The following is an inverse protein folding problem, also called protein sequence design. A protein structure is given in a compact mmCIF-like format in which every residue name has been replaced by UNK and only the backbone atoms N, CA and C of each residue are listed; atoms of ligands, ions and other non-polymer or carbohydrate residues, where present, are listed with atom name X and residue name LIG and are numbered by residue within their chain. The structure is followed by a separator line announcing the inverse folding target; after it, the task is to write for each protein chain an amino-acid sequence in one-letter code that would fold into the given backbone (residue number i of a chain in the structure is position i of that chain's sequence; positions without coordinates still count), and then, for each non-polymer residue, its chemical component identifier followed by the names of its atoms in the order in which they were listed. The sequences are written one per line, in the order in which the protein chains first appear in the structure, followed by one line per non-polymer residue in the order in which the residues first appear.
data_IF_214117424981
#
_entry.id   IF_214117424981
#
_cell.length_a   1.000
_cell.length_b   1.000
_cell.length_c   1.000
_cell.angle_alpha   90.00
_cell.angle_beta   90.00
_cell.angle_gamma   90.00
#
_symmetry.space_group_name_H-M   'P 1'
#
loop_
_entity.id
_entity.type
_entity.pdbx_description
1 polymer ?
#
# COMPACT_ATOMS: atom_id res chain seq x y z
N UNK A 1 1.60 9.85 6.95
CA UNK A 1 2.34 10.71 5.42
C UNK A 1 1.96 12.42 6.03
N UNK A 2 0.48 12.58 6.02
CA UNK A 2 -0.04 14.21 5.43
C UNK A 2 0.73 15.42 6.67
N UNK A 3 0.51 14.50 7.94
CA UNK A 3 1.85 15.43 9.03
C UNK A 3 3.13 15.73 8.73
N UNK A 4 3.60 14.67 7.92
CA UNK A 4 4.96 14.52 7.89
C UNK A 4 5.64 15.52 6.81
N UNK A 5 4.80 15.39 5.51
CA UNK A 5 4.69 16.04 4.37
C UNK A 5 4.17 17.90 4.85
N UNK A 6 3.62 18.19 5.87
CA UNK A 6 3.72 19.28 6.78
C UNK A 6 4.89 19.91 6.78
N UNK A 7 5.41 18.93 7.71
CA UNK A 7 6.28 19.21 8.60
C UNK A 7 7.35 19.54 7.75
N UNK A 8 7.80 18.78 6.61
CA UNK A 8 8.63 19.05 5.31
C UNK A 8 8.90 20.10 4.57
N UNK A 9 7.29 20.02 4.02
CA UNK A 9 6.91 21.77 2.84
C UNK A 9 6.50 22.62 3.97
N UNK A 10 6.01 22.63 5.02
CA UNK A 10 5.51 23.51 5.84
C UNK A 10 6.30 24.59 5.66
N UNK A 11 7.14 25.05 6.22
CA UNK A 11 7.94 25.92 6.01
C UNK A 11 8.30 26.86 4.34
N UNK A 12 8.34 25.83 3.73
CA UNK A 12 8.27 26.65 2.20
C UNK A 12 6.86 27.24 1.77
N UNK A 13 5.98 27.06 2.25
CA UNK A 13 4.73 27.42 2.00
C UNK A 13 3.99 28.58 3.10
N UNK A 14 4.92 29.08 4.44
CA UNK A 14 5.08 30.18 5.18
C UNK A 14 4.10 29.69 6.45
N UNK A 15 4.17 28.06 7.02
CA UNK A 15 3.78 27.78 7.57
C UNK A 15 4.81 27.75 9.33
N UNK A 16 4.82 28.39 10.10
CA UNK A 16 5.20 28.56 11.45
C UNK A 16 5.69 27.55 11.99
N UNK A 17 7.02 26.96 12.02
CA UNK A 17 7.62 26.14 12.35
C UNK A 17 7.92 25.89 14.34
N UNK A 18 8.11 25.23 14.98
CA UNK A 18 8.24 25.86 16.26
C UNK A 18 9.42 26.05 16.42
N UNK A 19 9.52 27.18 17.21
CA UNK A 19 11.56 27.52 17.36
C UNK A 19 12.35 26.72 17.62
N UNK A 20 11.83 25.51 18.34
CA UNK A 20 13.12 24.03 18.54
C UNK A 20 13.29 23.46 17.28
N UNK A 21 12.30 23.73 16.11
CA UNK A 21 12.64 22.72 14.96
C UNK A 21 12.89 23.89 13.70
N UNK A 22 13.18 25.20 13.97
CA UNK A 22 13.34 26.42 13.09
C UNK A 22 14.63 26.78 12.78
N UNK A 23 15.11 27.21 12.22
CA UNK A 23 16.75 27.70 11.70
C UNK A 23 17.67 26.53 11.76
N UNK A 24 18.62 27.02 11.56
CA UNK A 24 20.00 25.43 11.33
C UNK A 24 20.18 25.32 12.64
N UNK A 25 20.45 25.17 13.75
CA UNK A 25 20.56 24.51 14.89
C UNK A 25 19.00 23.85 15.44
N UNK A 26 17.83 23.96 14.91
CA UNK A 26 16.58 22.82 15.04
C UNK A 26 16.68 21.74 14.18
N UNK A 27 17.33 22.27 13.31
CA UNK A 27 17.15 21.28 11.57
C UNK A 27 17.50 19.74 11.92
N UNK A 28 18.08 19.11 12.96
CA UNK A 28 18.40 17.92 13.41
C UNK A 28 17.55 17.50 13.82
N UNK A 29 16.90 18.09 15.10
CA UNK A 29 15.22 18.03 15.89
C UNK A 29 14.25 17.36 14.76
N UNK A 30 14.26 18.65 13.66
CA UNK A 30 13.32 18.93 12.94
C UNK A 30 13.48 17.13 11.87
N UNK A 31 14.56 17.24 11.54
CA UNK A 31 15.10 15.81 10.81
C UNK A 31 14.94 14.60 11.81
N UNK A 32 15.08 14.11 13.01
CA UNK A 32 14.64 13.27 13.76
C UNK A 32 13.09 13.41 14.25
N UNK A 33 12.56 14.22 14.49
CA UNK A 33 11.10 13.84 14.37
C UNK A 33 10.07 13.70 13.23
N UNK A 34 11.05 14.25 11.55
CA UNK A 34 10.16 13.42 10.90
C UNK A 34 10.82 11.70 10.44
N UNK A 35 11.89 11.05 11.30
CA UNK A 35 12.18 9.96 11.04
C UNK A 35 11.33 9.46 12.17
N UNK A 36 10.84 10.01 12.84
CA UNK A 36 10.03 9.38 14.12
C UNK A 36 8.80 9.24 13.77
N UNK A 37 8.48 9.86 12.87
CA UNK A 37 7.08 10.13 12.53
C UNK A 37 6.93 9.10 11.20
N UNK A 38 8.22 8.97 10.49
CA UNK A 38 8.24 7.93 8.98
C UNK A 38 8.12 6.58 9.62
N UNK A 39 8.49 5.90 11.07
CA UNK A 39 8.26 4.93 11.45
C UNK A 39 7.45 4.13 11.73
N UNK A 40 6.17 4.66 11.99
CA UNK A 40 4.79 3.95 11.40
C UNK A 40 4.37 3.35 10.65
N UNK A 41 4.72 4.94 9.52
CA UNK A 41 4.54 4.33 8.33
C UNK A 41 4.77 2.89 7.58
N UNK A 42 6.21 3.01 8.14
CA UNK A 42 7.37 1.93 7.65
C UNK A 42 6.63 0.77 8.66
N UNK A 43 6.38 0.44 9.76
CA UNK A 43 6.03 -0.64 10.51
C UNK A 43 4.52 -1.16 9.77
N UNK A 44 3.86 -0.31 9.28
CA UNK A 44 2.45 -0.71 9.15
C UNK A 44 2.64 -0.99 7.38
N UNK A 45 3.61 -0.62 6.79
CA UNK A 45 3.81 -1.02 5.43
C UNK A 45 5.27 -1.98 5.56
N UNK A 46 5.23 -2.84 6.72
CA UNK A 46 6.28 -3.59 6.34
C UNK A 46 6.60 -4.94 5.49
N UNK A 47 5.08 -4.93 5.33
CA UNK A 47 4.99 -6.29 4.16
C UNK A 47 5.50 -5.83 2.77
N UNK A 48 6.01 -4.76 2.46
CA UNK A 48 5.83 -4.00 1.11
C UNK A 48 7.59 -4.55 1.03
N UNK A 49 8.34 -4.58 2.10
CA UNK A 49 9.73 -4.63 2.48
C UNK A 49 9.96 -6.25 2.81
N UNK A 50 9.53 -6.98 3.04
CA UNK A 50 9.55 -8.35 3.14
C UNK A 50 9.34 -8.68 2.25
N UNK A 51 8.01 -8.50 1.03
CA UNK A 51 8.02 -9.43 0.11
C UNK A 51 8.95 -8.77 -1.21
N UNK A 52 8.95 -7.29 -1.16
CA UNK A 52 9.61 -6.69 -2.56
C UNK A 52 11.41 -7.30 -1.95
N UNK A 53 11.86 -7.26 -1.24
CA UNK A 53 13.15 -7.90 -1.05
C UNK A 53 13.29 -9.35 -1.57
N UNK A 54 12.53 -10.47 -0.60
CA UNK A 54 12.48 -11.95 -0.81
C UNK A 54 12.28 -11.59 -2.58
N UNK A 55 11.26 -10.97 -3.47
CA UNK A 55 11.18 -11.11 -5.12
C UNK A 55 11.89 -10.92 -5.69
N UNK A 56 12.69 -10.07 -5.15
CA UNK A 56 14.41 -9.35 -5.68
C UNK A 56 15.36 -10.28 -5.12
N UNK A 57 15.39 -10.91 -4.36
CA UNK A 57 16.49 -12.18 -4.01
C UNK A 57 16.25 -13.20 -4.94
N UNK A 58 14.52 -13.58 -5.58
CA UNK A 58 14.08 -14.65 -6.32
C UNK A 58 14.36 -14.05 -7.40
N UNK A 59 14.74 -13.29 -8.47
CA UNK A 59 15.43 -12.61 -9.46
C UNK A 59 13.57 -12.65 -10.41
N UNK A 60 13.05 -12.37 -9.48
CA UNK A 60 11.44 -11.97 -10.00
C UNK A 60 11.00 -10.66 -9.54
N UNK A 61 11.57 -9.45 -9.88
CA UNK A 61 11.20 -8.53 -8.92
C UNK A 61 9.49 -8.02 -9.59
N UNK A 62 8.59 -7.70 -8.53
CA UNK A 62 7.86 -7.06 -8.50
C UNK A 62 7.53 -5.44 -8.32
N UNK A 63 6.21 -4.69 -8.57
CA UNK A 63 6.20 -3.86 -8.08
C UNK A 63 6.47 -3.22 -6.23
N UNK A 64 6.10 -4.43 -5.76
CA UNK A 64 6.92 -4.01 -4.07
C UNK A 64 7.92 -4.29 -4.13
N UNK A 65 8.60 -4.95 -4.86
CA UNK A 65 10.38 -4.72 -5.10
C UNK A 65 10.88 -3.10 -5.30
N UNK A 66 10.10 -2.76 -5.94
CA UNK A 66 10.54 -1.19 -6.41
C UNK A 66 9.90 0.00 -5.06
N UNK A 67 9.11 -0.39 -4.37
CA UNK A 67 8.52 -0.03 -3.57
C UNK A 67 9.28 0.05 -2.25
N UNK A 68 10.05 -1.57 -2.02
CA UNK A 68 11.09 -1.36 -0.99
C UNK A 68 12.06 -0.82 -1.31
N UNK A 69 12.58 -0.80 -2.51
CA UNK A 69 14.27 -0.45 -2.75
C UNK A 69 14.01 1.28 -2.26
N UNK A 70 13.07 1.82 -3.16
CA UNK A 70 13.02 3.36 -3.02
C UNK A 70 12.33 3.71 -1.74
N UNK A 71 12.05 3.06 -0.91
CA UNK A 71 11.40 3.95 0.76
C UNK A 71 13.02 3.19 1.47
N UNK A 72 13.52 2.04 0.89
CA UNK A 72 14.44 2.28 2.03
C UNK A 72 15.85 3.29 1.35
N UNK A 73 15.89 2.99 0.36
CA UNK A 73 16.84 4.02 -0.36
C UNK A 73 16.91 5.57 0.43
N UNK A 74 15.28 6.16 0.25
CA UNK A 74 15.00 7.49 0.97
C UNK A 74 15.72 7.05 2.48
N UNK A 75 14.81 6.06 3.19
CA UNK A 75 15.00 6.23 4.98
C UNK A 75 16.46 6.47 5.37
N UNK A 76 17.51 5.52 4.51
CA UNK A 76 18.94 5.62 4.45
C UNK A 76 19.85 6.83 4.41
N UNK A 77 19.40 7.36 3.50
CA UNK A 77 19.56 8.83 3.01
C UNK A 77 19.51 9.42 3.84
N UNK A 78 18.43 9.63 4.41
CA UNK A 78 17.93 10.09 5.42
C UNK A 78 18.54 10.24 7.26
N UNK A 79 18.54 8.98 7.05
CA UNK A 79 19.96 8.58 8.33
C UNK A 79 20.87 9.42 8.29
N UNK A 80 21.46 9.47 6.93
CA UNK A 80 23.05 9.76 6.34
C UNK A 80 22.59 10.76 7.00
N UNK A 81 22.20 11.53 5.91
CA UNK A 81 21.88 13.28 6.02
C UNK A 81 21.86 13.64 7.82
N UNK A 82 20.89 12.92 8.70
CA UNK A 82 20.92 13.33 10.11
C UNK A 82 21.99 12.76 10.94
N UNK A 83 22.59 12.12 10.70
CA UNK A 83 24.53 11.53 10.85
C UNK A 83 25.22 12.69 10.34
N UNK A 84 25.11 13.36 9.47
CA UNK A 84 26.00 14.40 9.08
C UNK A 84 25.65 15.88 9.64
N UNK A 85 24.10 15.77 9.87
CA UNK A 85 23.76 16.95 10.31
C UNK A 85 24.53 17.89 11.82
N UNK A 86 24.49 16.56 12.74
CA UNK A 86 24.72 16.06 13.55
C UNK A 86 26.26 16.35 13.92
N UNK A 87 26.90 15.88 13.07
CA UNK A 87 28.69 16.02 12.87
C UNK A 87 29.17 17.48 12.44
N UNK A 88 28.18 18.24 11.76
CA UNK A 88 27.91 19.21 11.40
C UNK A 88 27.65 20.33 12.12
N UNK A 89 27.37 19.89 12.91
CA UNK A 89 26.52 20.89 14.64
C UNK A 89 27.97 20.95 15.24
N UNK A 90 28.73 20.09 15.61
CA UNK A 90 30.05 19.61 16.70
C UNK A 90 30.61 20.35 15.79
N UNK A 91 30.70 20.60 14.86
CA UNK A 91 31.43 21.34 14.23
C UNK A 91 31.74 22.78 14.15
N UNK A 92 30.59 22.99 14.10
CA UNK A 92 30.34 24.76 13.88
C UNK A 92 30.08 25.04 12.36
N UNK A 93 29.96 24.01 11.49
CA UNK A 93 29.80 23.92 10.20
C UNK A 93 28.42 24.22 9.63
N UNK A 94 27.97 25.04 9.24
CA UNK A 94 26.83 25.98 9.42
C UNK A 94 26.67 25.49 7.38
N UNK A 95 27.46 25.46 6.62
CA UNK A 95 27.27 25.23 5.02
C UNK A 95 26.81 23.83 5.34
N UNK A 96 27.47 22.73 5.87
CA UNK A 96 27.24 21.46 5.85
C UNK A 96 25.51 21.11 6.45
N UNK A 97 25.63 21.64 7.40
CA UNK A 97 24.37 21.75 8.05
C UNK A 97 22.83 22.31 7.22
N UNK A 98 22.95 23.10 6.59
CA UNK A 98 22.01 23.90 5.86
C UNK A 98 21.83 22.82 4.45
N UNK A 99 22.96 22.68 4.14
CA UNK A 99 22.79 21.52 2.73
C UNK A 99 21.53 20.54 3.33
N UNK A 100 22.34 20.11 4.13
CA UNK A 100 21.77 18.76 4.89
C UNK A 100 19.94 18.91 5.58
N UNK A 101 19.93 19.86 5.68
CA UNK A 101 18.85 20.17 5.90
C UNK A 101 17.45 20.27 5.42
N UNK A 102 17.90 20.67 4.23
CA UNK A 102 16.85 20.75 2.72
C UNK A 102 16.77 19.60 2.06
N UNK A 103 17.60 18.61 2.52
CA UNK A 103 17.63 17.11 1.12
C UNK A 103 17.41 16.09 2.57
N UNK A 104 16.11 16.30 3.43
CA UNK A 104 15.87 15.01 4.12
C UNK A 104 14.90 13.81 3.29
N UNK A 105 14.80 12.75 3.00
CA UNK A 105 13.93 12.30 2.17
C UNK A 105 12.88 11.38 2.80
N UNK A 106 12.62 11.83 3.88
CA UNK A 106 11.58 10.71 5.28
C UNK A 106 10.16 11.04 5.06
N UNK A 107 10.21 12.37 4.06
CA UNK A 107 8.43 12.55 3.65
C UNK A 107 8.48 11.38 2.97
N UNK A 108 9.17 11.61 1.48
CA UNK A 108 9.47 10.63 0.19
C UNK A 108 9.23 9.57 0.51
N UNK A 109 9.93 8.68 1.77
CA UNK A 109 9.82 7.48 1.82
C UNK A 109 8.36 7.32 2.51
N UNK A 110 7.59 7.87 3.58
CA UNK A 110 6.41 7.75 3.78
C UNK A 110 5.10 7.82 2.61
N UNK A 111 5.64 8.91 1.86
CA UNK A 111 4.82 9.33 0.69
C UNK A 111 4.44 7.80 -0.36
N UNK A 112 5.68 7.57 -0.86
CA UNK A 112 5.94 6.04 -1.41
C UNK A 112 4.81 4.91 -1.04
N UNK A 113 4.89 4.86 0.30
CA UNK A 113 4.55 3.36 1.12
C UNK A 113 2.87 4.15 1.13
N UNK A 114 2.46 5.74 1.42
CA UNK A 114 1.27 5.79 1.79
C UNK A 114 0.29 5.92 0.28
N UNK A 115 1.26 6.22 -0.93
CA UNK A 115 0.66 6.08 -2.16
C UNK A 115 0.07 4.77 -2.54
N UNK A 116 1.19 3.75 -2.55
CA UNK A 116 0.71 2.39 -2.73
C UNK A 116 -0.33 1.58 -1.84
N UNK A 117 -0.57 2.00 -0.55
CA UNK A 117 -1.40 1.51 0.19
C UNK A 117 -2.68 1.85 -0.21
N UNK A 118 -2.92 3.52 -0.55
CA UNK A 118 -3.97 3.78 -1.40
C UNK A 118 -4.62 2.96 -2.36
N UNK A 119 -3.35 2.52 -3.12
CA UNK A 119 -3.89 2.55 -4.48
C UNK A 119 -4.08 0.50 -4.33
N UNK A 120 -3.28 0.11 -3.84
CA UNK A 120 -3.78 -1.48 -2.99
C UNK A 120 -5.54 -1.30 -2.52
N UNK A 121 -5.48 -0.24 -1.89
CA UNK A 121 -7.14 0.10 -1.15
C UNK A 121 -8.17 0.20 -2.44
N UNK A 122 -7.77 0.61 -3.32
CA UNK A 122 -8.97 1.02 -4.52
C UNK A 122 -8.57 0.02 -5.07
N UNK A 123 -7.50 -1.05 -5.48
CA UNK A 123 -7.15 -1.84 -6.55
C UNK A 123 -8.10 -3.34 -5.59
N UNK A 124 -8.25 -3.41 -4.53
CA UNK A 124 -8.90 -4.05 -3.58
C UNK A 124 -10.93 -4.30 -4.20
N UNK A 125 -11.13 -2.84 -3.52
CA UNK A 125 -12.07 -2.11 -3.51
C UNK A 125 -12.83 -2.33 -4.84
N UNK A 126 -12.11 -2.20 -5.98
CA UNK A 126 -12.42 -2.54 -7.68
C UNK A 126 -12.68 -3.93 -8.40
N UNK A 127 -11.59 -4.71 -7.03
CA UNK A 127 -12.49 -6.46 -7.58
C UNK A 127 -13.36 -6.62 -6.85
N UNK A 128 -13.70 -6.44 -5.80
CA UNK A 128 -14.60 -6.95 -5.04
C UNK A 128 -15.64 -6.41 -5.60
N UNK A 129 -16.20 -5.30 -6.30
CA UNK A 129 -17.12 -4.86 -7.14
C UNK A 129 -17.28 -5.99 -8.18
N UNK A 130 -16.50 -6.30 -8.73
CA UNK A 130 -16.32 -7.32 -9.96
C UNK A 130 -16.80 -8.43 -9.33
N UNK A 131 -16.20 -9.63 -8.30
CA UNK A 131 -16.46 -10.53 -7.62
C UNK A 131 -18.09 -10.59 -7.42
N UNK A 132 -18.88 -9.55 -6.67
CA UNK A 132 -19.80 -9.68 -6.52
C UNK A 132 -21.31 -9.65 -7.79
N UNK A 133 -20.73 -8.68 -8.50
CA UNK A 133 -21.64 -8.87 -10.35
C UNK A 133 -21.59 -10.13 -10.62
N UNK A 134 -20.14 -10.83 -10.74
CA UNK A 134 -20.00 -12.10 -11.02
C UNK A 134 -21.51 -13.72 -9.86
N UNK A 135 -20.95 -13.48 -8.74
CA UNK A 135 -21.85 -14.07 -7.78
C UNK A 135 -23.26 -13.61 -8.03
N UNK A 136 -23.54 -12.65 -8.15
CA UNK A 136 -24.88 -12.60 -8.86
C UNK A 136 -25.83 -13.19 -9.24
N UNK A 137 -24.45 -13.04 -10.54
CA UNK A 137 -24.84 -13.92 -11.84
C UNK A 137 -24.91 -15.23 -11.52
N UNK A 138 -24.16 -15.96 -11.24
CA UNK A 138 -24.15 -17.33 -10.25
C UNK A 138 -25.18 -17.93 -9.56
N UNK A 139 -25.73 -16.84 -8.71
CA UNK A 139 -27.05 -17.13 -7.85
C UNK A 139 -28.42 -17.01 -8.58
N UNK A 140 -28.38 -16.37 -10.32
CA UNK A 140 -29.56 -16.61 -10.56
C UNK A 140 -29.71 -18.15 -11.16
N UNK A 141 -28.48 -19.68 -11.19
CA UNK A 141 -28.24 -20.72 -11.42
C UNK A 141 -29.19 -21.37 -10.67
N UNK A 142 -30.37 -22.35 -10.81
CA UNK A 142 -30.48 -22.78 -10.00
C UNK A 142 -30.05 -23.98 -9.27
N UNK A 143 -30.29 -24.38 -7.90
CA UNK A 143 -29.76 -25.18 -7.14
C UNK A 143 -29.89 -26.33 -7.53
N UNK A 144 -31.42 -26.81 -8.09
CA UNK A 144 -32.21 -27.71 -8.68
C UNK A 144 -32.26 -27.76 -9.89
N UNK A 145 -31.98 -29.22 -10.59
CA UNK A 145 -32.69 -29.22 -11.90
C UNK A 145 -34.16 -30.68 -11.75
N UNK A 146 -35.13 -30.49 -12.78
CA UNK A 146 -35.92 -31.35 -12.79
C UNK A 146 -35.74 -32.70 -13.74
N UNK A 147 -35.47 -33.59 -13.74
CA UNK A 147 -34.35 -34.65 -15.09
C UNK A 147 -35.83 -35.96 -15.10
N UNK A 148 -35.83 -36.08 -16.18
CA UNK A 148 -36.84 -37.33 -16.43
C UNK A 148 -36.30 -38.65 -16.27
N UNK A 149 -36.10 -39.37 -15.50
CA UNK A 149 -36.06 -40.85 -15.23
C UNK A 149 -36.86 -42.03 -14.79
N UNK A 150 -36.83 -42.77 -15.76
CA UNK A 150 -38.06 -44.12 -15.95
C UNK A 150 -39.52 -43.45 -16.07
N UNK A 151 -39.54 -42.22 -17.08
CA UNK A 151 -40.92 -41.72 -17.18
C UNK A 151 -41.45 -40.91 -15.68
N UNK A 152 -40.82 -40.89 -15.29
CA UNK A 152 -41.15 -39.57 -13.85
C UNK A 152 -40.23 -38.56 -13.98
N UNK A 153 -40.52 -37.57 -13.75
CA UNK A 153 -40.05 -36.18 -12.91
C UNK A 153 -39.57 -36.38 -11.70
N UNK A 154 -38.31 -36.31 -11.70
CA UNK A 154 -37.33 -36.21 -10.15
C UNK A 154 -36.63 -35.02 -10.22
N UNK A 155 -36.60 -33.89 -8.98
CA UNK A 155 -35.92 -32.78 -8.47
C UNK A 155 -34.66 -33.59 -8.30
N UNK A 156 -33.62 -33.11 -9.03
CA UNK A 156 -31.62 -33.26 -8.54
C UNK A 156 -31.26 -32.26 -8.60
N UNK A 157 -30.08 -32.38 -7.60
CA UNK A 157 -29.19 -31.37 -7.47
C UNK A 157 -28.41 -31.01 -8.73
N UNK A 158 -28.46 -29.74 -9.51
CA UNK A 158 -27.67 -29.55 -10.59
C UNK A 158 -26.43 -30.50 -11.16
N UNK A 159 -25.60 -30.47 -9.95
CA UNK A 159 -24.39 -30.92 -9.53
C UNK A 159 -24.51 -32.58 -10.05
N UNK A 160 -25.70 -33.15 -10.10
CA UNK A 160 -25.81 -34.77 -10.31
C UNK A 160 -26.60 -34.90 -12.12
N UNK A 161 -26.54 -34.01 -12.43
CA UNK A 161 -27.34 -33.99 -13.96
C UNK A 161 -26.20 -34.53 -14.84
N UNK A 162 -26.37 -35.65 -15.60
CA UNK A 162 -24.95 -35.91 -15.98
C UNK A 162 -25.20 -36.15 -17.94
N UNK A 163 -24.32 -35.84 -18.55
CA UNK A 163 -24.52 -35.81 -20.08
C UNK A 163 -24.86 -37.08 -20.92
N UNK A 164 -26.54 -36.91 -20.83
CA UNK A 164 -27.38 -37.59 -21.86
C UNK A 164 -28.62 -37.84 -20.72
N UNK A 165 -28.85 -37.16 -19.39
CA UNK A 165 -29.87 -36.94 -19.10
C UNK A 165 -30.79 -35.76 -19.53
N UNK A 166 -32.51 -36.15 -19.45
CA UNK A 166 -33.61 -35.22 -20.24
C UNK A 166 -34.11 -34.63 -19.43
N UNK A 167 -33.65 -33.16 -19.17
CA UNK A 167 -33.74 -31.92 -18.45
C UNK A 167 -35.30 -31.44 -18.96
N UNK A 168 -35.94 -31.78 -17.42
CA UNK A 168 -37.54 -30.76 -17.90
C UNK A 168 -37.38 -29.54 -17.62
N UNK A 169 -38.02 -28.28 -18.81
CA UNK A 169 -38.24 -26.83 -18.57
C UNK A 169 -39.51 -26.81 -18.56
N UNK A 170 -40.05 -26.15 -17.35
CA UNK A 170 -41.78 -25.71 -17.62
C UNK A 170 -41.10 -24.12 -17.56
N UNK A 171 -42.79 -23.95 -18.49
CA UNK A 171 -43.06 -22.12 -18.37
C UNK A 171 -42.93 -21.95 -16.96
N UNK A 172 -41.80 -20.87 -16.49
CA UNK A 172 -41.53 -20.06 -15.83
C UNK A 172 -40.18 -20.72 -14.90
N UNK A 173 -39.91 -22.12 -15.17
CA UNK A 173 -39.04 -21.89 -14.02
C UNK A 173 -37.68 -21.30 -14.31
N UNK A 174 -37.12 -20.58 -13.20
CA UNK A 174 -35.73 -20.34 -13.62
C UNK A 174 -34.84 -21.22 -13.13
#
# INVERSE_FOLDING_TARGET
AAILMMLAMGPMVGMPLPEVMSGTKGAPINALTQFLLALPVVFVNFKYFTVGFKTLWQRSPNMDSLVAIGSSASMLFGLFALYMMLYALGQGDEATLHHYAHNLYFDSAAMILALITLGKYFESRAKHKTTDAISQLMSLVPDKAVVLKDGKETEVPVSSVQVGDIVVLKTGSR
#
